data_IF_667724010683
#
_entry.id   IF_667724010683
#
_cell.length_a   1.000
_cell.length_b   1.000
_cell.length_c   1.000
_cell.angle_alpha   90.00
_cell.angle_beta   90.00
_cell.angle_gamma   90.00
#
_symmetry.space_group_name_H-M   'P 1'
#
loop_
_entity.id
_entity.type
_entity.pdbx_description
1 polymer ?
#
# COMPACT_ATOMS: atom_id res chain seq x y z
N UNK A 1 -36.53 -14.88 -0.84
CA UNK A 1 -35.36 -13.93 -1.16
C UNK A 1 -34.13 -14.86 -0.18
N UNK A 2 -32.79 -14.95 -1.34
CA UNK A 2 -31.59 -15.30 -1.04
C UNK A 2 -30.81 -14.00 -1.01
N UNK A 3 -30.60 -14.00 0.39
CA UNK A 3 -29.79 -12.59 0.44
C UNK A 3 -28.21 -13.60 0.40
N UNK A 4 -27.50 -12.25 -0.53
CA UNK A 4 -26.06 -12.37 -0.98
C UNK A 4 -25.15 -12.46 -0.14
N UNK A 5 -24.41 -12.76 0.19
CA UNK A 5 -23.30 -12.59 1.73
C UNK A 5 -21.94 -11.77 1.13
N UNK A 6 -22.13 -10.42 1.49
CA UNK A 6 -20.83 -9.59 1.43
C UNK A 6 -19.52 -10.17 1.85
N UNK A 7 -18.64 -10.25 1.21
CA UNK A 7 -17.06 -10.60 1.32
C UNK A 7 -16.03 -9.68 1.99
N UNK A 8 -15.57 -10.13 2.86
CA UNK A 8 -14.61 -9.40 3.65
C UNK A 8 -13.71 -8.77 2.79
N UNK A 9 -12.84 -7.27 2.97
CA UNK A 9 -12.01 -6.70 2.50
C UNK A 9 -10.85 -8.10 3.30
N UNK A 10 -9.70 -8.44 2.13
CA UNK A 10 -9.01 -8.58 2.37
C UNK A 10 -7.55 -7.87 3.33
N UNK A 11 -8.18 -7.78 4.72
CA UNK A 11 -7.06 -6.81 5.64
C UNK A 11 -5.87 -7.97 5.72
N UNK A 12 -5.21 -7.72 4.78
CA UNK A 12 -3.67 -8.35 5.32
C UNK A 12 -3.58 -7.94 6.79
N UNK A 13 -3.26 -8.02 7.73
CA UNK A 13 -3.06 -8.32 9.27
C UNK A 13 -1.40 -8.46 9.08
N UNK A 14 -0.57 -7.62 8.62
CA UNK A 14 1.00 -7.68 8.77
C UNK A 14 1.24 -8.07 10.66
N UNK A 15 1.39 -8.97 11.03
CA UNK A 15 2.29 -9.31 11.78
C UNK A 15 3.99 -8.53 11.52
N UNK A 16 4.26 -7.73 11.84
CA UNK A 16 4.90 -7.01 11.47
C UNK A 16 6.32 -7.18 13.05
N UNK A 17 7.30 -8.12 12.53
CA UNK A 17 8.73 -8.58 13.35
C UNK A 17 9.20 -7.06 13.90
N UNK A 18 8.22 -5.91 14.17
CA UNK A 18 9.14 -4.76 14.06
C UNK A 18 9.05 -4.36 16.07
N UNK A 19 10.49 -4.35 15.93
CA UNK A 19 11.44 -3.96 17.59
C UNK A 19 10.59 -2.41 17.69
N UNK A 20 10.42 -2.48 19.26
CA UNK A 20 9.97 -1.11 19.82
C UNK A 20 11.79 -0.24 20.11
N UNK A 21 12.03 0.99 20.11
CA UNK A 21 13.00 1.19 20.28
C UNK A 21 13.04 2.65 20.68
N UNK A 22 13.69 3.30 21.68
CA UNK A 22 13.58 4.05 22.01
C UNK A 22 15.32 4.85 21.56
N UNK A 23 15.07 6.43 22.13
CA UNK A 23 16.55 6.93 22.55
C UNK A 23 17.65 6.41 23.63
N UNK A 24 18.56 6.05 23.97
CA UNK A 24 18.97 6.10 25.32
C UNK A 24 18.66 7.37 26.02
N UNK A 25 18.89 6.96 27.80
CA UNK A 25 18.82 7.76 28.76
C UNK A 25 20.19 9.20 28.47
N UNK A 26 19.97 10.18 28.80
CA UNK A 26 20.71 11.30 29.09
C UNK A 26 21.96 10.75 29.49
N UNK A 27 22.59 10.06 30.16
CA UNK A 27 24.11 9.40 30.04
C UNK A 27 24.45 8.41 29.45
N UNK A 28 23.61 8.24 28.21
CA UNK A 28 24.13 7.32 27.30
C UNK A 28 23.50 5.80 27.64
N UNK A 29 23.36 5.07 28.88
CA UNK A 29 22.57 3.75 28.94
C UNK A 29 21.52 3.48 28.07
N UNK A 30 20.90 2.16 27.90
CA UNK A 30 19.85 1.95 27.50
C UNK A 30 19.01 1.66 28.61
N UNK A 31 17.32 1.89 28.41
CA UNK A 31 16.26 1.04 29.94
C UNK A 31 16.64 0.26 29.98
N UNK A 32 16.15 -0.22 30.95
CA UNK A 32 15.80 -1.70 31.66
C UNK A 32 15.31 -2.95 31.25
N UNK A 33 14.35 -2.22 29.84
CA UNK A 33 13.48 -2.89 29.32
C UNK A 33 13.31 -2.82 28.23
N UNK A 34 14.98 -2.19 27.42
CA UNK A 34 15.07 -2.05 26.27
C UNK A 34 16.78 -2.02 25.93
N UNK A 35 17.73 -3.24 26.29
CA UNK A 35 18.91 -3.65 26.57
C UNK A 35 19.26 -3.84 25.02
N UNK A 36 18.48 -3.89 23.77
CA UNK A 36 19.32 -3.96 22.69
C UNK A 36 20.05 -3.22 22.39
N UNK A 37 21.15 -2.80 22.56
CA UNK A 37 21.60 -1.44 21.93
C UNK A 37 22.06 -1.05 20.68
N UNK A 38 21.67 -1.00 19.31
CA UNK A 38 21.89 -0.62 18.27
C UNK A 38 22.50 0.82 17.49
N UNK A 39 23.68 0.95 16.90
CA UNK A 39 24.31 2.20 16.21
C UNK A 39 23.78 2.25 14.63
N UNK A 40 22.96 3.03 14.46
CA UNK A 40 22.79 3.08 13.52
C UNK A 40 23.47 4.32 12.98
N UNK A 41 23.92 4.08 12.02
CA UNK A 41 24.89 4.91 11.00
C UNK A 41 23.87 5.70 10.18
N UNK A 42 23.58 7.34 10.46
CA UNK A 42 22.94 7.83 9.52
C UNK A 42 23.70 8.22 8.55
N UNK A 43 22.86 8.38 7.13
CA UNK A 43 23.63 8.55 6.07
C UNK A 43 23.22 10.33 5.62
N UNK A 44 23.52 10.90 5.79
CA UNK A 44 22.88 12.39 4.77
C UNK A 44 22.76 12.57 3.47
N UNK A 45 22.07 11.85 3.31
CA UNK A 45 21.44 11.99 1.54
C UNK A 45 21.40 13.65 0.96
N UNK A 46 22.41 13.68 -0.05
CA UNK A 46 22.56 15.10 -0.74
C UNK A 46 22.02 14.46 -2.27
N UNK A 47 21.63 13.16 -2.52
CA UNK A 47 21.32 13.05 -3.40
C UNK A 47 19.87 13.43 -4.14
N UNK A 48 20.08 14.51 -5.14
CA UNK A 48 19.04 14.81 -6.26
C UNK A 48 18.86 13.98 -7.05
N UNK A 49 17.85 13.40 -7.51
CA UNK A 49 16.81 13.03 -7.98
C UNK A 49 16.42 13.76 -9.38
N UNK A 50 16.06 13.18 -10.45
CA UNK A 50 15.48 13.94 -11.43
C UNK A 50 14.14 14.22 -11.15
N UNK A 51 13.58 15.37 -11.60
CA UNK A 51 12.60 15.84 -10.61
C UNK A 51 11.33 14.90 -11.91
N UNK A 52 10.13 14.49 -11.00
CA UNK A 52 8.99 13.77 -11.67
C UNK A 52 8.33 14.48 -11.65
N UNK A 53 7.55 14.38 -13.13
CA UNK A 53 6.19 14.74 -13.08
C UNK A 53 5.07 13.09 -13.40
N UNK A 54 4.36 13.64 -12.60
CA UNK A 54 3.23 12.75 -12.37
C UNK A 54 1.98 13.71 -13.63
N UNK A 55 1.54 12.33 -13.82
CA UNK A 55 0.34 12.43 -14.69
C UNK A 55 -0.74 13.12 -13.98
N UNK A 56 -1.50 13.93 -14.62
CA UNK A 56 -2.81 14.31 -14.19
C UNK A 56 -3.44 13.15 -12.91
N UNK A 57 -4.05 13.24 -12.22
CA UNK A 57 -5.29 12.38 -11.57
C UNK A 57 -6.10 12.07 -12.58
N UNK A 58 -6.48 10.71 -12.93
CA UNK A 58 -7.90 10.35 -13.41
C UNK A 58 -8.75 11.26 -12.45
N UNK A 59 -9.26 12.41 -12.47
CA UNK A 59 -10.37 13.20 -11.98
C UNK A 59 -11.48 12.49 -12.10
N UNK A 60 -11.70 11.49 -13.07
CA UNK A 60 -13.04 10.80 -13.96
C UNK A 60 -13.40 9.59 -13.60
N UNK A 61 -12.35 8.54 -13.57
CA UNK A 61 -12.18 7.05 -13.64
C UNK A 61 -11.95 6.71 -12.47
N UNK A 62 -12.93 6.93 -11.32
CA UNK A 62 -13.14 5.85 -10.33
C UNK A 62 -13.95 4.89 -10.84
N UNK A 63 -13.44 3.81 -10.97
CA UNK A 63 -14.13 2.24 -10.90
C UNK A 63 -14.18 1.38 -9.84
N UNK A 64 -14.98 0.85 -10.14
CA UNK A 64 -15.45 -0.57 -9.15
C UNK A 64 -15.22 -1.33 -9.77
N UNK A 65 -14.37 -2.61 -9.58
CA UNK A 65 -14.28 -3.88 -9.98
C UNK A 65 -15.11 -4.61 -8.84
N UNK A 66 -16.33 -5.23 -9.20
CA UNK A 66 -16.83 -6.28 -8.83
C UNK A 66 -16.49 -7.37 -9.21
N UNK A 67 -16.88 -8.15 -8.54
CA UNK A 67 -16.46 -9.65 -8.47
C UNK A 67 -17.81 -10.62 -7.75
N UNK A 68 -18.27 -11.50 -8.45
CA UNK A 68 -18.95 -12.23 -8.12
C UNK A 68 -18.31 -14.09 -8.25
N UNK A 69 -19.10 -14.36 -6.80
CA UNK A 69 -18.01 -15.81 -6.59
C UNK A 69 -19.32 -16.82 -6.33
N UNK A 70 -19.32 -18.13 -6.99
CA UNK A 70 -19.94 -19.24 -6.80
C UNK A 70 -20.74 -19.76 -5.45
N UNK A 71 -19.57 -19.43 -4.51
CA UNK A 71 -19.98 -19.52 -2.99
C UNK A 71 -19.96 -18.61 -1.95
N UNK A 72 -20.48 -19.13 -1.39
CA UNK A 72 -20.58 -17.79 0.17
C UNK A 72 -19.28 -17.69 1.37
N UNK A 73 -18.52 -18.40 0.89
CA UNK A 73 -16.59 -17.66 1.39
C UNK A 73 -15.61 -17.17 0.71
N UNK A 74 -16.48 -16.87 -0.83
CA UNK A 74 -16.13 -15.95 -1.78
C UNK A 74 -14.49 -16.77 -2.65
N UNK A 75 -14.21 -17.89 -2.49
CA UNK A 75 -13.44 -19.20 -2.97
C UNK A 75 -13.29 -19.27 -4.52
N UNK A 76 -14.50 -19.49 -4.94
CA UNK A 76 -14.77 -19.43 -6.60
C UNK A 76 -15.03 -18.46 -7.25
N UNK A 77 -14.33 -17.69 -8.09
CA UNK A 77 -14.83 -16.73 -8.79
C UNK A 77 -15.32 -16.99 -10.10
N UNK A 78 -17.09 -16.53 -10.31
CA UNK A 78 -17.37 -16.73 -11.35
C UNK A 78 -17.17 -15.30 -13.11
N UNK A 79 -16.82 -14.40 -12.38
CA UNK A 79 -16.28 -13.06 -12.85
C UNK A 79 -15.99 -11.73 -12.57
N UNK A 80 -15.84 -11.23 -13.24
CA UNK A 80 -15.62 -9.60 -12.40
C UNK A 80 -15.92 -8.52 -14.01
N UNK A 81 -16.33 -7.45 -13.21
CA UNK A 81 -16.86 -6.21 -14.24
C UNK A 81 -16.49 -5.30 -13.41
N UNK A 82 -16.31 -4.60 -14.33
CA UNK A 82 -15.37 -2.70 -13.87
C UNK A 82 -16.71 -2.06 -14.24
N UNK A 83 -17.21 -0.98 -13.55
CA UNK A 83 -18.41 -0.08 -13.53
C UNK A 83 -17.51 0.89 -13.28
N UNK A 84 -18.06 2.10 -13.80
CA UNK A 84 -17.75 3.50 -13.97
C UNK A 84 -18.54 4.09 -13.97
N UNK A 85 -18.97 5.20 -12.89
CA UNK A 85 -19.72 6.45 -13.15
C UNK A 85 -20.22 7.24 -14.01
N UNK A 86 -18.86 6.90 -14.99
CA UNK A 86 -19.21 7.15 -16.69
C UNK A 86 -19.72 6.34 -17.88
N UNK A 87 -19.93 5.18 -17.15
CA UNK A 87 -20.80 4.16 -18.45
C UNK A 87 -21.85 4.10 -18.31
N UNK A 88 -22.69 4.80 -19.29
CA UNK A 88 -24.08 5.35 -19.76
C UNK A 88 -24.97 3.65 -20.72
N UNK A 89 -25.60 2.89 -20.63
CA UNK A 89 -25.84 3.41 -18.80
C UNK A 89 -25.16 2.56 -17.94
N UNK A 90 -25.73 2.80 -16.30
CA UNK A 90 -24.62 2.53 -15.22
C UNK A 90 -24.93 0.64 -14.96
N UNK A 91 -24.90 -0.25 -16.35
CA UNK A 91 -25.68 -1.74 -16.43
C UNK A 91 -23.92 -2.03 -16.82
N UNK A 92 -23.84 -3.83 -16.21
CA UNK A 92 -22.99 -4.33 -16.95
C UNK A 92 -23.74 -5.72 -17.29
N UNK A 93 -23.13 -6.81 -18.60
CA UNK A 93 -23.41 -7.97 -18.81
C UNK A 93 -23.90 -8.53 -17.63
N UNK A 94 -24.58 -9.44 -17.58
CA UNK A 94 -25.61 -10.53 -16.88
C UNK A 94 -24.16 -11.48 -16.47
N UNK A 95 -23.85 -11.85 -15.37
CA UNK A 95 -22.40 -12.94 -14.91
C UNK A 95 -23.41 -14.21 -14.82
N UNK A 96 -23.71 -15.23 -15.77
CA UNK A 96 -24.24 -16.42 -15.66
C UNK A 96 -23.73 -17.18 -14.13
N UNK A 97 -24.83 -18.34 -13.86
CA UNK A 97 -24.05 -18.63 -12.39
C UNK A 97 -25.36 -18.81 -10.81
N UNK A 98 -25.19 -19.73 -10.15
CA UNK A 98 -25.47 -19.28 -8.94
C UNK A 98 -24.72 -18.46 -8.24
N UNK A 99 -25.28 -17.32 -7.42
CA UNK A 99 -24.63 -16.06 -7.04
C UNK A 99 -24.46 -16.78 -5.97
N UNK A 100 -23.07 -16.90 -5.23
CA UNK A 100 -23.34 -16.89 -3.99
C UNK A 100 -22.71 -16.17 -2.38
N UNK A 101 -21.66 -15.59 -3.41
CA UNK A 101 -21.19 -13.98 -2.75
C UNK A 101 -20.95 -12.75 -4.09
N UNK A 102 -20.56 -11.86 -2.92
CA UNK A 102 -20.32 -10.88 -4.67
C UNK A 102 -19.34 -9.78 -3.31
N UNK A 103 -18.24 -9.33 -4.50
CA UNK A 103 -16.98 -8.46 -3.57
C UNK A 103 -16.92 -7.10 -4.58
N UNK A 104 -16.94 -5.75 -3.65
CA UNK A 104 -16.87 -4.52 -4.94
C UNK A 104 -15.80 -3.69 -4.45
N UNK A 105 -14.22 -3.57 -5.10
CA UNK A 105 -13.13 -3.09 -4.77
C UNK A 105 -13.34 -1.47 -5.48
N UNK A 106 -13.09 -0.64 -5.07
CA UNK A 106 -12.81 0.92 -5.63
C UNK A 106 -11.33 0.64 -5.95
N UNK A 107 -11.06 0.85 -7.67
CA UNK A 107 -9.52 0.65 -8.22
C UNK A 107 -9.93 2.50 -8.30
N UNK A 108 -8.39 2.33 -7.73
CA UNK A 108 -8.11 3.71 -7.67
C UNK A 108 -6.56 3.28 -8.90
N UNK A 109 -7.27 4.39 -9.98
CA UNK A 109 -6.40 4.68 -11.42
C UNK A 109 -5.38 5.87 -10.01
N UNK A 110 -4.09 5.66 -9.29
CA UNK A 110 -3.15 6.51 -9.01
C UNK A 110 -2.73 6.89 -10.32
N UNK A 111 -2.23 8.47 -9.92
CA UNK A 111 -0.86 8.75 -11.09
C UNK A 111 0.12 7.88 -11.51
N UNK A 112 0.54 7.97 -12.50
CA UNK A 112 1.99 7.46 -12.76
C UNK A 112 3.01 8.63 -12.72
N UNK A 113 3.76 8.32 -12.58
CA UNK A 113 4.60 9.08 -11.88
C UNK A 113 5.86 8.59 -12.36
N UNK A 114 6.51 9.61 -13.32
CA UNK A 114 7.77 9.12 -14.10
C UNK A 114 8.66 10.78 -14.18
N UNK A 115 9.79 10.54 -14.34
CA UNK A 115 11.30 11.46 -14.20
C UNK A 115 10.84 11.87 -15.03
N UNK A 116 10.72 13.53 -15.64
CA UNK A 116 10.38 14.36 -16.06
C UNK A 116 11.38 15.06 -17.50
N UNK A 117 12.87 13.92 -17.09
CA UNK A 117 13.37 14.09 -18.13
C UNK A 117 14.12 12.70 -18.59
N UNK A 118 14.50 12.55 -19.43
CA UNK A 118 14.60 10.84 -20.15
C UNK A 118 15.93 10.50 -19.72
N UNK A 119 16.90 11.44 -18.78
CA UNK A 119 18.32 11.10 -18.13
C UNK A 119 17.83 10.97 -16.42
N UNK A 120 17.82 9.41 -16.02
CA UNK A 120 18.03 9.29 -14.68
C UNK A 120 19.34 9.94 -13.94
N UNK A 121 19.05 10.90 -14.04
CA UNK A 121 20.49 11.71 -13.24
C UNK A 121 19.86 11.36 -11.60
N UNK A 122 21.04 10.88 -10.93
CA UNK A 122 21.36 10.66 -9.43
C UNK A 122 22.61 11.88 -9.18
N UNK A 123 22.63 12.74 -8.68
CA UNK A 123 23.74 13.70 -8.47
C UNK A 123 23.89 14.24 -7.07
N UNK A 124 25.31 13.87 -6.93
CA UNK A 124 25.45 14.06 -5.33
C UNK A 124 25.53 12.94 -4.55
N UNK A 125 26.09 12.29 -3.13
CA UNK A 125 26.24 11.62 -2.58
C UNK A 125 26.13 11.26 -1.54
N UNK A 126 25.80 9.80 -1.09
CA UNK A 126 25.73 9.56 0.84
C UNK A 126 26.65 9.52 1.25
N UNK A 127 26.76 10.75 2.30
CA UNK A 127 27.94 11.00 3.15
C UNK A 127 27.68 10.33 4.41
N UNK A 128 28.49 9.90 5.20
CA UNK A 128 28.46 9.71 6.62
C UNK A 128 28.04 10.07 7.38
N UNK A 129 26.71 10.15 7.39
CA UNK A 129 26.20 11.28 8.99
C UNK A 129 26.53 10.54 10.15
N UNK A 130 25.72 11.36 11.42
CA UNK A 130 26.00 11.08 12.71
C UNK A 130 25.43 9.36 12.80
N UNK A 131 26.32 8.65 14.07
CA UNK A 131 26.08 7.46 14.47
C UNK A 131 24.68 7.16 15.75
N UNK A 132 23.55 7.48 15.62
CA UNK A 132 22.73 7.21 16.34
C UNK A 132 22.25 6.24 16.93
N UNK A 133 22.29 6.50 18.33
CA UNK A 133 22.36 4.94 18.98
C UNK A 133 20.65 4.67 19.33
N UNK A 134 20.20 3.50 19.19
CA UNK A 134 18.67 2.93 19.81
C UNK A 134 19.02 1.64 20.67
N UNK A 135 18.13 1.93 21.45
CA UNK A 135 17.66 0.61 22.44
C UNK A 135 16.29 0.55 22.45
N UNK A 136 16.42 -0.51 21.80
CA UNK A 136 15.45 -1.59 21.66
C UNK A 136 14.51 -2.66 22.95
N UNK A 137 13.48 -3.29 23.10
CA UNK A 137 12.54 -4.82 23.28
C UNK A 137 13.14 -5.42 22.24
N UNK A 138 13.35 -6.35 23.17
CA UNK A 138 13.63 -8.08 22.91
C UNK A 138 12.54 -8.52 21.68
#
# INVERSE_FOLDING_TARGET
>A
MTFVRACSPDIDFFSTDFLHCYPPQPHGECWDSYRVRRDLQLHNDTRTCSPCSCSEPSRDKCRAQTTVYYQADCSEELGAVFISGLDGPLCTDTIDGQIGAIRSILVKDEPTCAPSTDSKVVSGELEPGDTHVLCCNR
#
